data_IF_528909209938
#
_entry.id   IF_528909209938
#
_cell.length_a   1.000
_cell.length_b   1.000
_cell.length_c   1.000
_cell.angle_alpha   90.00
_cell.angle_beta   90.00
_cell.angle_gamma   90.00
#
_symmetry.space_group_name_H-M   'P 1'
#
loop_
_entity.id
_entity.type
_entity.pdbx_description
1 polymer ?
#
# COMPACT_ATOMS: atom_id res chain seq x y z
N UNK A 1 -15.09 -12.78 7.69
CA UNK A 1 -14.82 -13.33 6.75
C UNK A 1 -13.31 -13.67 6.35
N UNK A 2 -13.36 -14.89 5.98
CA UNK A 2 -11.83 -15.97 6.07
C UNK A 2 -10.60 -14.62 4.80
N UNK A 3 -11.54 -14.47 3.82
CA UNK A 3 -10.50 -13.73 2.58
C UNK A 3 -10.62 -12.50 2.52
N UNK A 4 -11.39 -11.37 3.70
CA UNK A 4 -11.59 -10.17 3.96
C UNK A 4 -11.15 -9.38 4.98
N UNK A 5 -9.69 -8.69 4.87
CA UNK A 5 -9.92 -7.46 5.74
C UNK A 5 -10.57 -6.33 5.70
N UNK A 6 -10.97 -5.47 6.47
CA UNK A 6 -11.45 -4.77 6.91
C UNK A 6 -10.60 -3.15 7.37
N UNK A 7 -9.84 -2.26 6.21
CA UNK A 7 -9.28 -1.19 7.21
C UNK A 7 -10.24 -0.34 7.84
N UNK A 8 -11.34 -0.34 7.58
CA UNK A 8 -12.42 1.00 7.61
C UNK A 8 -12.60 1.16 9.24
N UNK A 9 -12.14 1.22 10.55
CA UNK A 9 -12.14 1.10 11.49
C UNK A 9 -12.33 2.70 11.87
N UNK A 10 -13.52 3.28 12.24
CA UNK A 10 -13.22 4.95 12.49
C UNK A 10 -12.14 5.15 13.99
N UNK A 11 -11.74 4.34 14.33
CA UNK A 11 -10.74 4.38 15.41
C UNK A 11 -9.11 4.50 15.04
N UNK A 12 -8.89 3.62 13.63
CA UNK A 12 -8.03 3.93 13.17
C UNK A 12 -7.71 4.99 12.40
N UNK A 13 -8.58 5.59 11.73
CA UNK A 13 -8.89 6.62 10.74
C UNK A 13 -8.34 8.17 11.89
N UNK A 14 -9.46 7.87 12.72
CA UNK A 14 -9.64 9.07 14.03
C UNK A 14 -7.51 9.51 14.67
N UNK A 15 -7.19 8.32 14.83
CA UNK A 15 -6.10 7.67 15.42
C UNK A 15 -4.81 8.52 14.04
N UNK A 16 -5.21 8.32 13.19
CA UNK A 16 -4.16 8.77 11.76
C UNK A 16 -4.63 10.17 11.92
N UNK A 17 -5.91 10.93 11.61
CA UNK A 17 -5.97 12.12 11.65
C UNK A 17 -5.86 13.20 12.44
N UNK A 18 -5.28 12.75 13.72
CA UNK A 18 -4.95 13.09 14.64
C UNK A 18 -3.31 13.69 14.85
N UNK A 19 -2.50 12.46 14.66
CA UNK A 19 -1.48 12.75 14.27
C UNK A 19 -1.18 13.74 12.95
N UNK A 20 -1.73 13.64 11.89
CA UNK A 20 -1.64 14.30 10.40
C UNK A 20 -2.09 15.67 11.20
N UNK A 21 -2.75 16.25 11.99
CA UNK A 21 -3.41 17.56 12.13
C UNK A 21 -1.89 18.17 13.13
N UNK A 22 -1.50 17.27 14.46
CA UNK A 22 -0.60 17.49 15.25
C UNK A 22 0.85 17.52 14.78
N UNK A 23 1.29 16.99 13.48
CA UNK A 23 2.14 16.87 12.55
C UNK A 23 2.20 18.08 11.74
N UNK A 24 1.28 18.81 11.46
CA UNK A 24 1.22 19.89 10.40
C UNK A 24 1.62 19.14 9.13
N UNK A 25 0.66 18.20 9.31
CA UNK A 25 0.68 17.25 7.78
C UNK A 25 2.29 16.55 7.33
N UNK A 26 3.04 16.53 8.46
CA UNK A 26 4.21 15.70 7.76
C UNK A 26 4.62 14.32 7.98
N UNK A 27 3.41 13.73 8.94
CA UNK A 27 2.79 12.21 9.41
C UNK A 27 1.79 12.07 8.26
N UNK A 28 2.11 11.77 7.35
CA UNK A 28 0.91 11.50 6.60
C UNK A 28 1.05 9.81 5.84
N UNK A 29 -0.32 9.54 4.83
CA UNK A 29 -0.12 8.23 4.43
C UNK A 29 0.90 8.37 3.08
N UNK A 30 1.82 7.56 3.18
CA UNK A 30 2.72 7.26 1.99
C UNK A 30 2.37 5.74 1.20
N UNK A 31 1.36 5.22 1.49
CA UNK A 31 0.64 4.47 0.93
C UNK A 31 0.43 3.10 1.71
N UNK A 32 0.44 1.41 1.01
CA UNK A 32 0.24 0.75 1.84
C UNK A 32 0.88 -0.35 1.86
N UNK A 33 1.23 -1.63 2.66
CA UNK A 33 2.01 -3.02 2.24
C UNK A 33 1.00 -4.06 2.97
N UNK A 34 1.46 -5.36 2.68
CA UNK A 34 0.80 -6.66 3.11
C UNK A 34 1.43 -7.39 2.36
N UNK A 35 1.17 -8.80 3.28
CA UNK A 35 1.48 -10.37 2.18
C UNK A 35 0.66 -11.03 1.45
N UNK A 36 1.56 -11.40 0.21
CA UNK A 36 1.11 -12.67 0.06
C UNK A 36 1.55 -13.64 0.46
N UNK A 37 0.97 -15.40 0.05
CA UNK A 37 1.75 -17.00 0.02
C UNK A 37 2.14 -17.36 -0.96
N UNK A 38 3.00 -15.74 -1.97
CA UNK A 38 3.67 -15.86 -2.79
C UNK A 38 4.90 -16.19 -2.52
N UNK A 39 5.81 -16.79 -3.34
CA UNK A 39 7.21 -16.87 -3.64
C UNK A 39 8.03 -15.25 -4.52
N UNK A 40 6.86 -14.95 -5.36
CA UNK A 40 7.86 -13.77 -6.20
C UNK A 40 5.89 -12.85 -5.65
N UNK A 41 5.71 -12.26 -5.04
CA UNK A 41 4.39 -11.80 -4.55
C UNK A 41 3.92 -10.94 -6.46
N UNK A 42 2.87 -11.21 -6.78
CA UNK A 42 1.81 -9.92 -7.14
C UNK A 42 0.70 -9.64 -6.70
N UNK A 43 0.45 -7.88 -7.74
CA UNK A 43 -1.12 -7.00 -7.24
C UNK A 43 -2.13 -8.15 -7.74
N UNK A 44 -3.05 -8.62 -6.69
CA UNK A 44 -4.58 -8.85 -7.06
C UNK A 44 -5.52 -7.82 -7.90
N UNK A 45 -6.18 -8.22 -8.70
CA UNK A 45 -6.95 -6.97 -9.24
C UNK A 45 -7.59 -6.16 -8.01
N UNK A 46 -8.16 -6.86 -6.48
CA UNK A 46 -8.68 -6.16 -5.27
C UNK A 46 -7.60 -5.27 -5.00
N UNK A 47 -6.20 -5.82 -4.61
CA UNK A 47 -5.37 -4.59 -4.28
C UNK A 47 -5.34 -3.27 -5.04
N UNK A 48 -5.09 -3.35 -6.80
CA UNK A 48 -5.37 -2.29 -7.45
C UNK A 48 -6.15 -1.50 -7.44
N UNK A 49 -7.83 -2.02 -7.41
CA UNK A 49 -8.88 -1.86 -7.27
C UNK A 49 -9.07 -0.36 -5.74
N UNK A 50 -8.84 -0.98 -4.97
CA UNK A 50 -8.01 -0.86 -3.40
C UNK A 50 -7.09 0.54 -3.31
N UNK A 51 -5.48 0.47 -4.20
CA UNK A 51 -4.86 1.34 -4.56
C UNK A 51 -5.58 2.98 -5.39
N UNK A 52 -6.47 2.30 -6.49
CA UNK A 52 -7.02 3.36 -7.29
C UNK A 52 -7.63 4.14 -6.26
N UNK A 53 -8.76 3.45 -5.57
CA UNK A 53 -9.38 4.77 -4.51
C UNK A 53 -8.84 5.20 -3.40
N UNK A 54 -7.21 4.58 -2.73
CA UNK A 54 -6.38 5.46 -2.27
C UNK A 54 -5.78 6.46 -3.24
N UNK A 55 -5.29 6.25 -4.17
CA UNK A 55 -4.48 7.58 -5.10
C UNK A 55 -6.02 8.71 -5.65
N UNK A 56 -7.33 7.87 -5.60
CA UNK A 56 -8.00 9.41 -5.93
C UNK A 56 -8.17 9.98 -4.56
N UNK A 57 -8.44 9.20 -3.23
CA UNK A 57 -8.93 10.58 -2.30
C UNK A 57 -7.58 11.06 -1.88
N UNK A 58 -6.28 11.02 -2.51
CA UNK A 58 -5.12 11.43 -2.18
C UNK A 58 -4.55 12.20 -3.55
N UNK A 59 -3.46 11.86 -3.78
CA UNK A 59 -2.44 12.16 -4.76
C UNK A 59 -2.02 10.90 -5.00
N UNK A 60 -0.83 10.74 -6.14
CA UNK A 60 -0.45 10.04 -7.08
C UNK A 60 1.19 9.43 -6.70
N UNK A 61 1.48 9.99 -5.41
CA UNK A 61 3.00 9.81 -5.10
C UNK A 61 2.92 8.87 -4.14
N UNK A 62 2.35 7.72 -3.88
CA UNK A 62 1.91 6.55 -3.07
C UNK A 62 2.79 5.87 -3.48
N UNK A 63 2.93 4.72 -2.58
CA UNK A 63 3.80 3.47 -3.05
C UNK A 63 3.47 2.27 -2.24
N UNK A 64 3.16 1.57 -2.99
CA UNK A 64 2.49 0.02 -2.48
C UNK A 64 3.17 -1.38 -2.43
N UNK A 65 3.65 -2.57 -1.27
CA UNK A 65 4.57 -2.97 -0.85
C UNK A 65 3.66 -4.29 -0.83
N UNK A 66 4.29 -5.41 -1.91
CA UNK A 66 3.49 -6.82 -1.81
C UNK A 66 4.68 -7.74 -1.34
N UNK A 67 4.33 -7.86 0.17
CA UNK A 67 5.86 -8.77 0.56
C UNK A 67 5.44 -10.86 0.60
N UNK A 68 6.22 -11.07 0.13
CA UNK A 68 5.81 -12.68 -0.21
C UNK A 68 6.76 -13.25 0.38
N UNK A 69 7.25 -14.58 -0.20
CA UNK A 69 7.99 -15.42 0.87
C UNK A 69 9.86 -15.34 0.62
N UNK A 70 9.95 -14.95 -0.66
CA UNK A 70 11.35 -14.72 -1.44
C UNK A 70 11.71 -13.47 -1.61
N UNK A 71 10.13 -13.33 -2.23
CA UNK A 71 10.53 -11.00 -2.53
C UNK A 71 9.16 -10.31 -2.11
N UNK A 72 10.00 -8.92 -2.00
CA UNK A 72 8.93 -7.74 -1.79
C UNK A 72 8.70 -7.16 -3.41
N UNK A 73 7.57 -6.61 -3.83
CA UNK A 73 7.02 -6.15 -5.36
C UNK A 73 6.69 -4.80 -4.53
N UNK A 74 7.54 -3.78 -5.29
CA UNK A 74 6.86 -2.22 -4.82
C UNK A 74 6.47 -2.13 -6.16
N UNK A 75 5.29 -1.41 -5.84
CA UNK A 75 4.24 -0.44 -6.76
C UNK A 75 3.74 1.07 -6.92
N UNK A 76 3.96 1.57 -7.63
CA UNK A 76 3.88 3.05 -7.91
C UNK A 76 3.50 3.33 -9.22
N UNK A 77 3.19 4.89 -9.25
CA UNK A 77 2.69 5.43 -10.46
C UNK A 77 3.42 6.51 -10.97
N UNK A 78 3.69 6.14 -12.27
CA UNK A 78 4.91 6.78 -13.35
C UNK A 78 3.70 7.40 -14.23
N UNK A 79 3.41 8.57 -14.52
CA UNK A 79 2.37 8.73 -15.78
C UNK A 79 1.46 8.61 -15.72
N UNK A 80 0.90 8.37 -14.88
CA UNK A 80 -0.50 7.62 -15.01
C UNK A 80 -0.40 6.11 -15.47
N UNK A 81 0.47 5.78 -14.77
CA UNK A 81 0.87 4.04 -15.30
C UNK A 81 1.23 3.37 -14.18
N UNK A 82 0.87 2.01 -13.60
CA UNK A 82 1.69 1.09 -12.93
C UNK A 82 2.67 0.59 -13.11
N UNK A 83 3.83 0.91 -11.92
CA UNK A 83 4.92 0.25 -12.89
C UNK A 83 5.59 -0.42 -11.29
N UNK A 84 6.54 -1.00 -11.47
CA UNK A 84 6.67 -2.09 -10.33
C UNK A 84 8.30 -2.97 -10.20
N UNK A 85 8.81 -2.41 -9.26
CA UNK A 85 10.16 -2.83 -8.74
C UNK A 85 9.89 -4.67 -7.79
N UNK A 86 10.95 -5.31 -8.73
CA UNK A 86 11.28 -6.68 -7.45
C UNK A 86 12.50 -6.56 -6.44
N UNK A 87 12.57 -6.95 -5.97
CA UNK A 87 13.55 -7.09 -4.50
C UNK A 87 13.06 -8.62 -4.12
N UNK A 88 14.21 -9.07 -4.62
CA UNK A 88 14.62 -10.62 -3.82
C UNK A 88 15.25 -10.39 -2.35
N UNK A 89 14.96 -11.44 -1.59
CA UNK A 89 15.33 -11.21 -0.13
C UNK A 89 17.03 -11.58 0.07
N UNK A 90 17.64 -12.47 -0.95
CA UNK A 90 18.68 -13.15 -1.32
C UNK A 90 19.53 -12.31 -1.39
N UNK A 91 18.99 -10.84 -1.98
CA UNK A 91 19.43 -9.85 -2.96
C UNK A 91 20.32 -8.60 -1.69
N UNK A 92 19.14 -9.01 -0.10
CA UNK A 92 19.60 -7.63 0.83
C UNK A 92 20.23 -8.46 1.48
#
# INVERSE_FOLDING_TARGET
SRYKFSKTSPNHQKFADDYFGKSSGFISLIGEWHTHPEDIPTASYVDIESWEKIISDNDDRLFFLIVGLRAGRFYFRESNKWQSTLIYFKDV
#
